data_IF_879654478782
#
_entry.id   IF_879654478782
#
_cell.length_a   1.000
_cell.length_b   1.000
_cell.length_c   1.000
_cell.angle_alpha   90.00
_cell.angle_beta   90.00
_cell.angle_gamma   90.00
#
_symmetry.space_group_name_H-M   'P 1'
#
loop_
_entity.id
_entity.type
_entity.pdbx_description
1 polymer ?
#
# COMPACT_ATOMS: atom_id res chain seq x y z
N UNK A 1 -19.59 -8.58 -27.87
CA UNK A 1 -17.99 -8.33 -27.33
C UNK A 1 -17.96 -7.42 -26.56
N UNK A 2 -17.81 -7.15 -25.08
CA UNK A 2 -18.01 -5.83 -24.92
C UNK A 2 -16.50 -5.30 -24.42
N UNK A 3 -16.29 -4.39 -24.90
CA UNK A 3 -15.32 -3.33 -24.78
C UNK A 3 -15.15 -2.72 -23.26
N UNK A 4 -14.03 -2.82 -22.79
CA UNK A 4 -14.30 -2.06 -21.44
C UNK A 4 -12.31 -1.43 -21.70
N UNK A 5 -12.34 -0.71 -21.14
CA UNK A 5 -11.10 0.83 -21.87
C UNK A 5 -10.74 -0.17 -20.37
N UNK A 6 -9.59 -1.22 -19.82
CA UNK A 6 -9.18 -1.33 -18.67
C UNK A 6 -7.36 -0.98 -18.60
N UNK A 7 -7.57 -0.68 -17.53
CA UNK A 7 -6.35 0.16 -16.94
C UNK A 7 -5.49 -0.91 -16.22
N UNK A 8 -4.00 -0.38 -16.64
CA UNK A 8 -3.26 -1.02 -16.20
C UNK A 8 -3.46 -2.03 -14.98
N UNK A 9 -2.97 -3.25 -14.99
CA UNK A 9 -2.72 -4.27 -13.82
C UNK A 9 -1.89 -3.99 -12.88
N UNK A 10 -1.84 -4.67 -11.83
CA UNK A 10 -0.60 -4.45 -10.84
C UNK A 10 0.47 -5.42 -11.34
N UNK A 11 -0.15 -6.37 -11.92
CA UNK A 11 1.23 -7.30 -12.63
C UNK A 11 1.87 -6.49 -14.03
N UNK A 12 0.86 -5.92 -14.50
CA UNK A 12 1.51 -5.11 -15.24
C UNK A 12 2.80 -3.85 -14.87
N UNK A 13 2.02 -3.52 -13.80
CA UNK A 13 2.39 -2.00 -13.32
C UNK A 13 4.13 -2.79 -12.95
N UNK A 14 4.09 -3.98 -11.89
CA UNK A 14 5.26 -4.55 -11.57
C UNK A 14 6.07 -5.04 -12.86
N UNK A 15 5.74 -5.27 -13.49
CA UNK A 15 6.62 -6.00 -14.63
C UNK A 15 7.25 -4.81 -15.78
N UNK A 16 6.11 -3.59 -15.73
CA UNK A 16 6.96 -2.21 -15.96
C UNK A 16 8.06 -1.82 -14.85
N UNK A 17 8.13 -1.79 -13.61
CA UNK A 17 8.51 -1.47 -12.32
C UNK A 17 10.17 -2.36 -12.65
N UNK A 18 9.78 -3.53 -13.07
CA UNK A 18 11.37 -4.72 -12.96
C UNK A 18 11.89 -4.00 -14.25
N UNK A 19 11.35 -4.12 -15.25
CA UNK A 19 11.84 -3.34 -16.83
C UNK A 19 12.98 -2.15 -16.56
N UNK A 20 11.70 -1.40 -15.77
CA UNK A 20 12.32 0.15 -15.83
C UNK A 20 13.70 0.17 -15.06
N UNK A 21 13.35 -0.54 -13.55
CA UNK A 21 15.20 -0.64 -12.93
C UNK A 21 15.85 -1.87 -13.01
N UNK A 22 15.86 -2.72 -13.75
CA UNK A 22 16.15 -4.04 -14.29
C UNK A 22 16.25 -4.95 -12.83
N UNK A 23 14.97 -4.68 -12.23
CA UNK A 23 15.51 -5.54 -10.76
C UNK A 23 14.81 -6.99 -10.50
N UNK A 24 14.90 -8.29 -10.04
CA UNK A 24 14.64 -9.39 -10.09
C UNK A 24 13.31 -9.21 -8.71
N UNK A 25 12.46 -10.52 -8.26
CA UNK A 25 11.98 -10.66 -7.20
C UNK A 25 12.85 -10.53 -5.70
N UNK A 26 13.47 -11.07 -5.90
CA UNK A 26 14.67 -10.99 -4.72
C UNK A 26 15.31 -9.71 -4.28
N UNK A 27 15.40 -9.19 -5.57
CA UNK A 27 16.14 -7.45 -5.35
C UNK A 27 15.26 -6.77 -4.81
N UNK A 28 13.15 -6.27 -5.24
CA UNK A 28 12.74 -6.38 -4.91
C UNK A 28 12.34 -6.55 -3.43
N UNK A 29 12.45 -7.67 -2.60
CA UNK A 29 12.58 -8.38 -1.61
C UNK A 29 13.27 -7.26 -0.61
N UNK A 30 14.50 -7.57 -1.08
CA UNK A 30 15.78 -6.81 -0.59
C UNK A 30 15.08 -4.97 -0.33
N UNK A 31 14.88 -4.51 -1.35
CA UNK A 31 14.60 -2.94 -1.19
C UNK A 31 13.13 -2.80 -0.17
N UNK A 32 12.36 -3.70 -0.41
CA UNK A 32 11.41 -3.52 0.24
C UNK A 32 11.72 -3.59 2.06
N UNK A 33 12.79 -4.81 2.42
CA UNK A 33 13.16 -4.33 3.90
C UNK A 33 13.73 -3.41 3.99
N UNK A 34 14.37 -2.88 3.39
CA UNK A 34 15.05 -1.36 3.97
C UNK A 34 14.38 -0.07 3.88
N UNK A 35 13.11 -0.72 3.68
CA UNK A 35 11.57 0.37 4.28
C UNK A 35 10.82 -0.15 5.42
N UNK A 36 11.67 -1.08 5.62
CA UNK A 36 10.77 -1.72 6.86
C UNK A 36 9.51 -3.03 6.60
N UNK A 37 9.59 -3.43 5.70
CA UNK A 37 8.73 -4.77 4.98
C UNK A 37 9.62 -5.83 4.65
N UNK A 38 9.75 -6.80 5.66
CA UNK A 38 10.28 -8.01 5.41
C UNK A 38 9.09 -8.37 4.34
N UNK A 39 9.77 -9.37 3.29
CA UNK A 39 8.73 -10.11 2.48
C UNK A 39 9.64 -11.30 2.15
N UNK A 40 8.94 -12.51 1.13
CA UNK A 40 9.90 -13.03 0.64
C UNK A 40 9.87 -13.01 -1.17
N UNK A 41 11.25 -13.37 -1.92
CA UNK A 41 10.91 -13.28 -3.13
C UNK A 41 9.63 -13.60 -3.46
N UNK A 42 9.24 -14.75 -3.07
CA UNK A 42 7.86 -15.88 -3.73
C UNK A 42 6.34 -14.95 -3.41
N UNK A 43 6.78 -13.95 -2.79
CA UNK A 43 5.85 -12.86 -2.43
C UNK A 43 5.31 -11.83 -3.64
N UNK A 44 6.44 -11.58 -3.98
CA UNK A 44 6.96 -11.08 -4.85
C UNK A 44 6.30 -11.36 -6.07
N UNK A 45 6.61 -12.46 -6.67
CA UNK A 45 6.54 -13.68 -7.52
C UNK A 45 4.96 -13.62 -7.82
N UNK A 46 3.93 -14.21 -6.74
CA UNK A 46 2.52 -14.15 -6.49
C UNK A 46 1.96 -13.00 -6.84
N UNK A 47 2.47 -11.88 -6.38
CA UNK A 47 1.88 -10.11 -7.10
C UNK A 47 2.37 -10.25 -8.87
N UNK A 48 3.69 -10.67 -9.29
CA UNK A 48 3.82 -10.77 -10.72
C UNK A 48 3.11 -11.64 -10.99
N UNK A 49 2.63 -12.56 -10.70
CA UNK A 49 1.70 -13.81 -11.46
C UNK A 49 0.41 -13.49 -11.30
N UNK A 50 -0.10 -12.03 -10.48
CA UNK A 50 -1.38 -11.70 -10.74
C UNK A 50 -2.32 -13.14 -9.82
N UNK A 51 -1.32 -13.23 -8.82
CA UNK A 51 -1.86 -14.53 -8.06
C UNK A 51 -2.35 -13.90 -6.43
N UNK A 52 -1.95 -12.58 -5.92
CA UNK A 52 -2.38 -12.12 -5.46
C UNK A 52 -2.36 -10.52 -5.23
N UNK A 53 -2.96 -9.50 -4.91
CA UNK A 53 -2.66 -8.31 -4.78
C UNK A 53 -1.86 -7.81 -3.40
N UNK A 54 -0.78 -6.95 -3.86
CA UNK A 54 -0.45 -6.19 -2.73
C UNK A 54 -1.00 -5.49 -1.15
N UNK A 55 -0.65 -5.67 -0.04
CA UNK A 55 -1.18 -4.87 1.34
C UNK A 55 -0.52 -3.37 0.90
N UNK A 56 -1.60 -2.41 1.30
CA UNK A 56 -1.41 -0.85 1.41
C UNK A 56 0.40 -0.52 1.98
N UNK A 57 0.55 -1.45 2.94
CA UNK A 57 2.21 -1.16 3.04
C UNK A 57 2.93 -1.66 2.21
N UNK A 58 3.07 -3.00 1.34
CA UNK A 58 3.43 -2.92 0.50
C UNK A 58 3.66 -2.04 -0.37
N UNK A 59 2.35 -1.52 -1.29
CA UNK A 59 2.55 -0.36 -2.30
C UNK A 59 3.09 0.69 -1.86
N UNK A 60 3.33 1.05 -0.74
CA UNK A 60 3.66 2.35 -0.31
C UNK A 60 5.59 2.00 -0.19
N UNK A 61 5.33 1.21 0.55
CA UNK A 61 7.29 0.53 0.12
C UNK A 61 7.70 0.40 -0.53
N UNK A 62 6.61 0.39 -2.15
CA UNK A 62 7.89 -0.18 -3.57
C UNK A 62 7.46 1.08 -3.66
N UNK A 63 6.73 2.45 -4.13
CA UNK A 63 6.55 3.63 -4.55
C UNK A 63 7.75 4.55 -3.63
N UNK A 64 8.08 3.96 -2.21
CA UNK A 64 9.44 4.73 -1.56
C UNK A 64 10.35 4.18 -2.41
N UNK A 65 10.69 2.82 -2.69
CA UNK A 65 11.48 2.37 -3.47
C UNK A 65 11.74 2.63 -4.68
N UNK A 66 10.84 2.52 -5.35
CA UNK A 66 10.92 2.85 -6.66
C UNK A 66 10.04 4.44 -7.29
N UNK A 67 10.77 5.07 -6.85
CA UNK A 67 9.74 6.36 -7.09
C UNK A 67 9.77 6.98 -8.52
N UNK A 68 10.02 6.20 -9.82
CA UNK A 68 9.38 6.58 -10.82
C UNK A 68 7.49 5.71 -11.17
N UNK A 69 7.51 4.98 -9.94
CA UNK A 69 6.15 4.45 -10.10
C UNK A 69 5.27 4.60 -8.33
N UNK A 70 4.48 5.88 -8.96
CA UNK A 70 4.29 6.21 -7.78
C UNK A 70 2.91 5.47 -6.70
N UNK A 71 2.86 6.14 -5.73
CA UNK A 71 1.36 5.53 -5.19
C UNK A 71 0.45 5.54 -5.44
N UNK A 72 -0.12 6.34 -6.13
CA UNK A 72 -1.20 6.77 -6.62
C UNK A 72 -0.96 5.84 -7.84
N UNK A 73 -0.42 5.89 -9.16
CA UNK A 73 -0.30 4.71 -10.04
C UNK A 73 -0.01 2.91 -9.90
N UNK A 74 0.09 2.60 -8.44
CA UNK A 74 0.75 1.21 -7.76
C UNK A 74 -0.69 0.93 -7.41
N UNK A 75 -1.79 2.03 -6.55
CA UNK A 75 -2.95 1.33 -6.20
C UNK A 75 -4.01 1.57 -7.25
N UNK A 76 -3.81 2.54 -8.28
CA UNK A 76 -5.03 2.41 -9.46
C UNK A 76 -4.66 1.22 -10.08
N UNK A 77 -3.81 0.33 -9.96
CA UNK A 77 -3.45 -0.79 -10.89
C UNK A 77 -4.08 -1.81 -9.80
N UNK A 78 -4.67 -1.89 -8.94
CA UNK A 78 -4.89 -3.22 -8.20
C UNK A 78 -6.18 -2.92 -8.12
N UNK A 79 -7.23 -1.82 -9.25
CA UNK A 79 -8.41 -1.69 -9.04
C UNK A 79 -9.11 -1.01 -7.97
N UNK A 80 -8.19 -0.53 -6.86
CA UNK A 80 -8.56 0.09 -5.62
C UNK A 80 -8.19 1.34 -5.47
N UNK A 81 -9.20 2.25 -4.81
CA UNK A 81 -8.86 4.06 -4.78
C UNK A 81 -7.61 3.28 -3.56
N UNK A 82 -6.46 4.39 -2.90
CA UNK A 82 -5.48 4.36 -2.07
C UNK A 82 -6.97 5.36 -0.69
N UNK A 83 -6.90 4.86 0.32
CA UNK A 83 -7.03 5.78 1.25
C UNK A 83 -6.88 7.13 1.24
N UNK A 84 -7.57 7.90 0.99
CA UNK A 84 -6.87 9.21 0.50
C UNK A 84 -6.17 9.32 2.09
N UNK A 85 -5.00 10.02 1.90
CA UNK A 85 -4.14 10.93 2.95
C UNK A 85 -5.25 11.95 3.87
N UNK A 86 -4.96 12.10 5.03
CA UNK A 86 -5.92 13.16 5.81
C UNK A 86 -5.31 14.56 5.82
N UNK A 87 -6.07 15.11 4.93
CA UNK A 87 -5.80 16.36 4.74
C UNK A 87 -5.10 17.34 6.33
N UNK A 88 -4.19 17.82 5.79
CA UNK A 88 -3.51 19.04 7.09
C UNK A 88 -4.28 18.99 8.13
N UNK A 89 -5.77 20.12 7.35
CA UNK A 89 -6.87 20.42 8.80
C UNK A 89 -7.44 19.43 9.13
N UNK A 90 -7.64 18.18 8.58
CA UNK A 90 -7.93 17.22 9.09
C UNK A 90 -7.26 16.65 10.33
N UNK A 91 -6.03 16.17 10.05
CA UNK A 91 -5.49 15.76 10.69
C UNK A 91 -4.77 16.58 12.04
N UNK A 92 -4.43 17.85 11.85
CA UNK A 92 -4.52 18.88 12.96
C UNK A 92 -6.15 18.45 13.70
N UNK A 93 -7.16 18.96 13.38
CA UNK A 93 -8.98 18.66 14.10
C UNK A 93 -8.13 17.51 14.96
N UNK A 94 -7.90 16.40 14.52
CA UNK A 94 -8.16 14.65 14.94
C UNK A 94 -6.90 15.33 15.89
N UNK A 95 -5.55 15.54 16.03
CA UNK A 95 -5.05 15.79 17.05
C UNK A 95 -5.19 16.60 18.43
N UNK A 96 -6.09 17.68 17.80
CA UNK A 96 -6.52 18.65 18.93
C UNK A 96 -7.53 17.94 19.76
N UNK A 97 -8.51 16.95 19.14
CA UNK A 97 -9.46 16.14 19.67
C UNK A 97 -8.39 14.73 20.64
N UNK A 98 -7.39 14.65 19.93
CA UNK A 98 -7.07 12.77 21.02
C UNK A 98 -5.91 13.88 22.03
N UNK A 99 -5.63 15.36 22.11
CA UNK A 99 -5.21 15.97 23.35
C UNK A 99 -6.10 16.33 24.41
N UNK A 100 -7.54 16.14 24.48
CA UNK A 100 -8.41 16.27 24.95
C UNK A 100 -8.56 15.15 25.89
N UNK A 101 -8.37 14.28 25.37
CA UNK A 101 -8.75 12.36 26.29
C UNK A 101 -7.08 12.19 27.14
N UNK A 102 -8.27 11.01 27.86
CA UNK A 102 -6.92 10.55 28.87
C UNK A 102 -6.08 9.80 27.89
N UNK A 103 -4.85 9.08 28.43
CA UNK A 103 -4.14 8.22 27.82
C UNK A 103 -4.94 6.40 27.53
N UNK A 104 -5.51 6.45 28.35
CA UNK A 104 -6.52 5.34 28.03
C UNK A 104 -7.54 5.69 27.25
N UNK A 105 -7.78 6.56 27.48
CA UNK A 105 -9.21 6.61 26.28
C UNK A 105 -8.40 6.78 24.77
N UNK A 106 -7.42 7.97 24.54
CA UNK A 106 -6.45 7.92 23.47
C UNK A 106 -6.20 5.96 23.22
N UNK A 107 -5.65 5.10 23.99
CA UNK A 107 -5.14 4.21 23.53
C UNK A 107 -6.14 3.09 23.03
N UNK A 108 -7.36 3.26 23.75
CA UNK A 108 -8.81 2.46 23.53
C UNK A 108 -9.21 2.92 22.07
N UNK A 109 -8.97 4.16 21.58
CA UNK A 109 -9.16 4.53 20.13
C UNK A 109 -8.35 4.53 19.33
N UNK A 110 -7.03 4.08 19.42
CA UNK A 110 -6.31 3.67 18.67
C UNK A 110 -6.38 1.92 18.38
N UNK A 111 -6.47 0.96 19.54
CA UNK A 111 -6.90 -0.36 19.43
C UNK A 111 -7.98 -0.14 18.41
N UNK A 112 -8.75 0.44 18.21
CA UNK A 112 -10.50 0.63 17.45
C UNK A 112 -9.62 0.78 16.00
N UNK A 113 -9.14 1.90 15.81
CA UNK A 113 -8.63 2.39 14.47
C UNK A 113 -7.53 1.41 14.05
N UNK A 114 -7.08 1.07 14.75
CA UNK A 114 -6.12 0.05 14.19
C UNK A 114 -6.74 -1.27 13.64
N UNK A 115 -7.79 -1.87 14.49
CA UNK A 115 -9.00 -2.80 14.19
C UNK A 115 -9.58 -2.21 12.89
N UNK A 116 -9.89 -1.18 12.72
CA UNK A 116 -10.83 -0.76 11.16
C UNK A 116 -9.85 -0.84 9.60
N UNK A 117 -8.23 -0.26 10.51
CA UNK A 117 -7.20 -0.36 9.44
C UNK A 117 -6.95 -2.05 8.76
N UNK A 118 -6.84 -2.44 10.01
CA UNK A 118 -6.94 -4.01 9.81
C UNK A 118 -7.42 -5.02 8.88
N UNK A 119 -9.21 -4.52 9.26
CA UNK A 119 -10.40 -4.98 8.42
C UNK A 119 -10.44 -4.56 6.86
N UNK A 120 -9.80 -3.28 6.88
CA UNK A 120 -9.85 -2.53 5.24
C UNK A 120 -8.96 -3.88 4.86
N UNK A 121 -8.03 -4.21 5.09
CA UNK A 121 -6.66 -5.15 4.69
C UNK A 121 -7.31 -6.27 4.24
N UNK A 122 -8.40 -6.97 5.13
CA UNK A 122 -8.70 -8.02 4.97
C UNK A 122 -10.04 -8.48 4.50
N UNK A 123 -11.06 -7.57 3.81
CA UNK A 123 -12.36 -7.17 3.25
C UNK A 123 -11.86 -6.54 1.75
N UNK A 124 -10.33 -6.73 1.56
CA UNK A 124 -10.07 -6.62 0.07
C UNK A 124 -9.16 -7.46 -0.53
#
# INVERSE_FOLDING_TARGET
MSDQGEGETFAEALAALKAEYDVSDSEIARRLEKQGLKLSAAAVNHWSLGKRVPRSDAIRALSAAFPKFSELRLFAATGKRPPAPLSPDRREAMLKEMDRLTEEQQKMLLIQARALGDSNEQNV
#
